data_IF_378407689621
#
_entry.id   IF_378407689621
#
_cell.length_a   1.000
_cell.length_b   1.000
_cell.length_c   1.000
_cell.angle_alpha   90.00
_cell.angle_beta   90.00
_cell.angle_gamma   90.00
#
_symmetry.space_group_name_H-M   'P 1'
#
loop_
_entity.id
_entity.type
_entity.pdbx_description
1 polymer ?
#
# COMPACT_ATOMS: atom_id res chain seq x y z
N UNK A 1 -12.58 11.31 18.54
CA UNK A 1 -12.27 12.44 17.56
C UNK A 1 -12.45 11.91 15.98
N UNK A 2 -13.41 11.63 15.15
CA UNK A 2 -13.32 11.19 14.06
C UNK A 2 -13.02 12.16 13.22
N UNK A 3 -11.82 12.16 12.97
CA UNK A 3 -11.07 12.47 11.53
C UNK A 3 -12.11 11.78 10.05
N UNK A 4 -11.88 12.81 8.88
CA UNK A 4 -12.60 12.51 7.70
C UNK A 4 -11.75 11.23 7.44
N UNK A 5 -12.55 10.51 6.81
CA UNK A 5 -11.88 9.05 6.48
C UNK A 5 -11.29 9.50 4.80
N UNK A 6 -10.38 9.33 4.48
CA UNK A 6 -9.98 9.46 3.25
C UNK A 6 -10.05 8.49 1.93
N UNK A 7 -10.44 7.94 1.06
CA UNK A 7 -10.87 7.71 0.16
C UNK A 7 -9.42 6.83 -0.12
N UNK A 8 -9.49 5.65 -0.96
CA UNK A 8 -8.67 5.02 -1.60
C UNK A 8 -7.72 5.72 -2.64
N UNK A 9 -8.65 6.46 -3.15
CA UNK A 9 -8.33 7.21 -4.54
C UNK A 9 -7.81 8.72 -4.02
N UNK A 10 -8.00 9.29 -2.70
CA UNK A 10 -7.32 10.42 -1.94
C UNK A 10 -6.14 10.17 -1.46
N UNK A 11 -5.80 8.91 -1.06
CA UNK A 11 -4.93 8.21 0.02
C UNK A 11 -3.65 8.09 -1.17
N UNK A 12 -3.83 8.02 -2.16
CA UNK A 12 -3.10 7.22 -3.46
C UNK A 12 -3.04 8.69 -3.91
N UNK A 13 -3.35 9.27 -4.43
CA UNK A 13 -3.36 10.99 -5.48
C UNK A 13 -2.42 11.64 -4.21
N UNK A 14 -2.05 11.54 -2.81
CA UNK A 14 -1.84 12.60 -1.72
C UNK A 14 -0.16 11.93 -1.94
N UNK A 15 -0.14 10.33 -1.84
CA UNK A 15 0.83 10.01 -1.68
C UNK A 15 2.24 9.72 -3.15
N UNK A 16 1.45 9.81 -4.45
CA UNK A 16 1.74 10.51 -5.52
C UNK A 16 2.52 11.39 -5.85
N UNK A 17 1.92 12.85 -5.34
CA UNK A 17 1.76 14.30 -5.05
C UNK A 17 3.47 14.17 -4.31
N UNK A 18 3.24 13.58 -3.08
CA UNK A 18 4.44 13.58 -2.28
C UNK A 18 5.54 12.97 -2.80
N UNK A 19 5.14 11.85 -3.35
CA UNK A 19 6.36 11.06 -3.88
C UNK A 19 7.35 11.62 -5.37
N UNK A 20 6.38 12.49 -6.44
CA UNK A 20 6.95 14.02 -7.18
C UNK A 20 7.50 14.79 -6.63
N UNK A 21 6.98 15.46 -5.78
CA UNK A 21 8.12 16.36 -4.76
C UNK A 21 9.23 15.85 -4.20
N UNK A 22 8.88 14.84 -3.81
CA UNK A 22 10.69 14.34 -3.34
C UNK A 22 11.61 13.96 -4.08
N UNK A 23 11.02 13.61 -5.52
CA UNK A 23 12.00 13.28 -6.69
C UNK A 23 12.21 14.77 -7.05
N UNK A 24 11.57 15.60 -7.37
CA UNK A 24 12.11 17.13 -7.39
C UNK A 24 13.43 17.76 -6.74
N UNK A 25 12.81 17.08 -5.63
CA UNK A 25 13.82 17.84 -4.39
C UNK A 25 15.06 16.73 -4.62
N UNK A 26 15.67 15.62 -4.86
CA UNK A 26 16.33 14.91 -4.67
C UNK A 26 17.07 14.39 -6.41
N UNK A 27 16.51 15.16 -6.94
CA UNK A 27 17.18 14.99 -8.41
C UNK A 27 18.32 14.60 -8.41
N UNK A 28 19.34 13.68 -9.67
CA UNK A 28 20.71 13.67 -9.49
C UNK A 28 21.16 14.82 -10.07
N UNK A 29 22.56 15.51 -9.10
CA UNK A 29 23.25 16.69 -10.03
C UNK A 29 23.93 15.91 -10.90
N UNK A 30 24.49 17.02 -11.85
CA UNK A 30 25.27 17.10 -12.99
C UNK A 30 26.47 15.81 -12.61
N UNK A 31 26.57 15.95 -11.23
CA UNK A 31 27.84 14.86 -10.84
C UNK A 31 27.20 13.12 -11.18
N UNK A 32 25.87 12.91 -11.34
CA UNK A 32 25.17 11.88 -10.72
C UNK A 32 24.63 11.46 -9.21
N UNK A 33 24.92 12.65 -8.14
CA UNK A 33 24.73 12.64 -7.00
C UNK A 33 23.51 13.15 -6.45
N UNK A 34 22.60 12.63 -5.96
CA UNK A 34 21.79 13.43 -5.72
C UNK A 34 22.17 14.74 -4.62
N UNK A 35 20.85 15.78 -4.78
CA UNK A 35 21.21 17.06 -4.66
C UNK A 35 21.25 17.73 -3.20
N UNK A 36 20.40 16.67 -2.38
CA UNK A 36 19.66 16.84 -1.29
C UNK A 36 20.87 15.94 -0.23
N UNK A 37 20.73 14.41 -0.51
CA UNK A 37 21.78 13.95 -0.02
C UNK A 37 22.99 13.19 -0.09
N UNK A 38 23.59 13.93 -1.81
CA UNK A 38 25.25 13.74 -1.76
C UNK A 38 25.80 12.45 -2.24
N UNK A 39 24.71 11.33 -1.93
CA UNK A 39 24.95 10.06 -2.50
C UNK A 39 24.83 10.07 -3.65
N UNK A 40 25.69 8.60 -4.98
CA UNK A 40 25.29 7.89 -5.94
C UNK A 40 24.02 7.13 -5.58
N UNK A 41 23.17 6.51 -5.82
CA UNK A 41 21.83 5.79 -5.71
C UNK A 41 21.37 5.83 -4.69
N UNK A 42 20.81 7.25 -4.30
CA UNK A 42 19.90 7.97 -3.28
C UNK A 42 18.75 7.01 -2.83
N UNK A 43 18.86 6.75 -2.12
CA UNK A 43 17.61 5.42 -1.54
C UNK A 43 16.30 6.44 -1.08
N UNK A 44 16.18 7.46 -1.01
CA UNK A 44 15.37 8.25 -1.25
C UNK A 44 14.37 9.17 -2.34
N UNK A 45 15.33 9.06 -3.43
CA UNK A 45 14.59 8.78 -4.54
C UNK A 45 14.43 7.78 -5.28
N UNK A 46 14.87 6.21 -4.85
CA UNK A 46 14.53 4.96 -4.97
C UNK A 46 13.07 5.14 -4.52
N UNK A 47 12.60 5.13 -2.83
CA UNK A 47 11.67 4.72 -2.60
C UNK A 47 10.67 5.62 -3.09
N UNK A 48 10.63 7.23 -3.08
CA UNK A 48 9.85 7.61 -4.31
C UNK A 48 9.39 7.19 -5.79
N UNK A 49 9.92 6.67 -5.95
CA UNK A 49 9.60 5.33 -7.50
C UNK A 49 8.98 4.44 -7.47
N UNK A 50 9.27 3.72 -6.67
CA UNK A 50 8.50 2.90 -6.04
C UNK A 50 7.14 3.07 -5.20
N UNK A 51 6.73 4.36 -4.65
CA UNK A 51 5.93 4.68 -4.63
C UNK A 51 4.91 5.10 -5.76
N UNK A 52 5.46 5.74 -6.42
CA UNK A 52 4.57 6.10 -7.95
C UNK A 52 4.68 4.76 -8.39
N UNK A 53 5.06 3.72 -8.24
CA UNK A 53 5.33 2.88 -9.36
C UNK A 53 3.88 1.84 -8.57
N UNK A 54 4.37 1.39 -7.43
CA UNK A 54 3.33 0.81 -6.50
C UNK A 54 1.69 1.57 -6.80
N UNK A 55 1.56 2.61 -6.97
CA UNK A 55 0.19 3.50 -7.06
C UNK A 55 -0.33 3.03 -8.20
N UNK A 56 0.79 3.06 -9.56
CA UNK A 56 -0.22 3.19 -10.75
C UNK A 56 -0.42 1.09 -10.75
N UNK A 57 0.61 0.44 -10.11
CA UNK A 57 0.07 -1.31 -9.77
C UNK A 57 -1.56 -1.43 -9.21
N UNK A 58 -1.53 -0.53 -8.07
CA UNK A 58 -2.72 -0.64 -7.56
C UNK A 58 -4.03 -0.20 -8.38
N UNK A 59 -3.97 1.46 -9.50
CA UNK A 59 -4.59 1.64 -10.20
C UNK A 59 -5.35 0.58 -11.11
N UNK A 60 -4.34 0.17 -11.90
CA UNK A 60 -4.41 -0.88 -13.02
C UNK A 60 -4.87 -2.46 -12.74
N UNK A 61 -4.46 -2.60 -11.17
CA UNK A 61 -5.56 -3.72 -10.38
C UNK A 61 -7.03 -3.41 -9.84
N UNK A 62 -7.09 -2.59 -9.78
CA UNK A 62 -8.33 -1.85 -9.69
C UNK A 62 -9.25 -1.97 -10.87
N UNK A 63 -8.87 -1.35 -11.75
CA UNK A 63 -8.98 -1.64 -13.09
C UNK A 63 -9.52 -2.75 -14.41
N UNK A 64 -8.56 -3.98 -13.49
CA UNK A 64 -8.63 -4.99 -13.60
C UNK A 64 -9.44 -6.00 -12.78
N UNK A 65 -10.25 -5.36 -11.91
CA UNK A 65 -10.65 -6.46 -10.82
C UNK A 65 -11.99 -6.27 -11.59
N UNK A 66 -12.59 -8.09 -11.59
CA UNK A 66 -13.68 -8.00 -12.27
C UNK A 66 -14.64 -7.93 -11.24
N UNK A 67 -15.67 -7.49 -11.43
CA UNK A 67 -17.38 -7.48 -10.46
C UNK A 67 -17.34 -9.12 -9.59
N UNK A 68 -17.04 -9.97 -10.06
CA UNK A 68 -17.04 -11.38 -9.15
C UNK A 68 -16.08 -11.29 -8.57
N UNK A 69 -14.78 -10.89 -8.35
CA UNK A 69 -13.61 -11.19 -7.52
C UNK A 69 -14.07 -9.88 -6.42
N UNK A 70 -14.40 -8.92 -6.87
CA UNK A 70 -14.71 -7.76 -5.96
C UNK A 70 -15.98 -8.07 -5.01
N UNK A 71 -17.26 -8.85 -5.77
CA UNK A 71 -17.91 -9.70 -4.61
C UNK A 71 -17.69 -10.61 -4.08
N UNK A 72 -16.68 -11.68 -4.60
CA UNK A 72 -16.50 -12.72 -3.67
C UNK A 72 -15.49 -12.04 -2.42
N UNK A 73 -14.61 -11.36 -2.70
CA UNK A 73 -13.54 -10.61 -1.41
C UNK A 73 -14.82 -10.15 -0.39
N UNK A 74 -16.09 -9.59 -0.78
CA UNK A 74 -16.75 -8.78 0.34
C UNK A 74 -17.94 -9.80 0.89
N UNK A 75 -18.15 -10.91 0.32
CA UNK A 75 -18.93 -12.05 0.54
C UNK A 75 -18.37 -12.99 1.95
N UNK A 76 -17.15 -13.18 1.58
CA UNK A 76 -15.96 -13.71 2.67
C UNK A 76 -15.95 -14.71 2.50
N UNK A 77 -15.59 -15.16 1.12
CA UNK A 77 -15.46 -16.37 0.84
C UNK A 77 -14.03 -16.23 0.38
N UNK A 78 -13.01 -16.86 1.66
CA UNK A 78 -12.06 -17.07 2.16
C UNK A 78 -11.49 -18.24 0.49
N UNK A 79 -10.28 -17.51 0.15
CA UNK A 79 -9.65 -18.70 -0.70
C UNK A 79 -9.39 -20.16 0.16
N UNK A 80 -9.86 -21.15 -0.85
CA UNK A 80 -9.86 -22.52 -0.35
C UNK A 80 -8.90 -22.49 0.83
N UNK A 81 -8.63 -23.11 1.88
CA UNK A 81 -7.42 -23.57 3.12
C UNK A 81 -6.38 -24.17 2.21
N UNK A 82 -5.22 -23.84 2.69
CA UNK A 82 -4.00 -24.72 2.34
C UNK A 82 -4.34 -26.23 3.45
N UNK A 83 -4.18 -27.00 2.66
CA UNK A 83 -4.22 -28.36 2.81
C UNK A 83 -3.69 -29.15 4.27
N UNK A 84 -4.35 -29.37 5.04
CA UNK A 84 -3.96 -29.46 6.40
C UNK A 84 -3.96 -28.46 7.59
N UNK A 85 -4.35 -27.41 7.23
CA UNK A 85 -4.93 -26.51 7.91
C UNK A 85 -6.41 -26.43 8.97
N UNK A 86 -6.52 -26.62 10.26
CA UNK A 86 -7.58 -26.78 10.92
C UNK A 86 -8.37 -25.54 10.49
N UNK A 87 -9.92 -25.28 10.80
CA UNK A 87 -10.40 -24.38 11.42
C UNK A 87 -9.78 -23.53 12.52
N UNK A 88 -9.65 -22.54 13.12
CA UNK A 88 -9.84 -21.93 14.28
C UNK A 88 -11.04 -22.66 15.02
N UNK A 89 -10.73 -22.90 16.17
CA UNK A 89 -11.58 -23.55 16.92
C UNK A 89 -12.22 -22.15 17.59
N UNK A 90 -13.57 -22.56 18.51
CA UNK A 90 -14.48 -21.13 19.24
C UNK A 90 -13.33 -20.82 19.82
N UNK A 91 -12.93 -21.80 20.79
CA UNK A 91 -11.79 -21.00 21.97
C UNK A 91 -11.17 -19.98 21.49
N UNK A 92 -10.78 -20.19 20.23
CA UNK A 92 -9.28 -19.50 19.47
C UNK A 92 -9.85 -18.10 18.88
N UNK A 93 -10.94 -18.33 19.01
CA UNK A 93 -11.72 -16.73 18.02
C UNK A 93 -12.46 -15.89 19.35
N UNK A 94 -12.25 -16.81 20.84
CA UNK A 94 -12.83 -16.10 21.42
C UNK A 94 -12.07 -14.56 22.00
N UNK A 95 -12.40 -13.06 21.69
CA UNK A 95 -11.72 -12.06 21.84
C UNK A 95 -11.22 -12.33 23.30
N UNK A 96 -9.55 -12.07 23.91
CA UNK A 96 -9.08 -11.81 25.31
C UNK A 96 -9.85 -10.66 25.98
N UNK A 97 -10.52 -10.75 27.19
CA UNK A 97 -11.06 -10.41 27.35
C UNK A 97 -10.42 -9.05 28.10
N UNK A 98 -10.78 -7.72 27.36
CA UNK A 98 -9.95 -6.48 27.72
C UNK A 98 -10.34 -5.85 28.96
N UNK A 99 -9.95 -6.64 29.76
CA UNK A 99 -9.97 -6.33 31.54
C UNK A 99 -8.46 -5.52 31.56
N UNK A 100 -8.38 -4.57 31.30
CA UNK A 100 -7.50 -3.16 31.99
C UNK A 100 -8.20 -2.16 31.29
#
# INVERSE_FOLDING_TARGET
MTGPFLSLAQIRNRLVLTARAVLRDHRAGPDGRCRVCRVLECQVATAARNVIDAAAACRAAEDQATEEEIRAFYSGEQTPRPAGIAPATEIELRPADDRW
#
